data_IF_453416243044
#
_entry.id   IF_453416243044
#
_cell.length_a   1.000
_cell.length_b   1.000
_cell.length_c   1.000
_cell.angle_alpha   90.00
_cell.angle_beta   90.00
_cell.angle_gamma   90.00
#
_symmetry.space_group_name_H-M   'P 1'
#
loop_
_entity.id
_entity.type
_entity.pdbx_description
1 polymer ?
#
# COMPACT_ATOMS: atom_id res chain seq x y z
N UNK A 1 73.23 -14.93 -16.46
CA UNK A 1 72.29 -14.06 -17.30
C UNK A 1 70.63 -14.98 -16.45
N UNK A 2 70.39 -14.21 -15.51
CA UNK A 2 69.08 -15.47 -15.20
C UNK A 2 67.99 -14.36 -15.53
N UNK A 3 66.81 -14.82 -16.12
CA UNK A 3 65.84 -14.24 -16.11
C UNK A 3 65.04 -14.75 -14.91
N UNK A 4 64.46 -13.39 -14.20
CA UNK A 4 63.45 -13.68 -13.10
C UNK A 4 61.98 -13.78 -13.95
N UNK A 5 60.90 -14.99 -13.89
CA UNK A 5 59.92 -14.58 -14.43
C UNK A 5 58.85 -14.04 -13.41
N UNK A 6 58.77 -12.81 -13.02
CA UNK A 6 57.58 -12.60 -11.85
C UNK A 6 56.08 -12.83 -12.35
N UNK A 7 55.54 -13.72 -11.97
CA UNK A 7 54.33 -14.52 -11.90
C UNK A 7 53.28 -13.21 -10.77
N UNK A 8 52.69 -12.58 -11.35
CA UNK A 8 51.90 -11.60 -11.15
C UNK A 8 50.53 -12.20 -10.69
N UNK A 9 50.11 -12.77 -9.75
CA UNK A 9 49.09 -13.28 -8.93
C UNK A 9 48.19 -11.78 -9.15
N UNK A 10 47.09 -12.05 -9.74
CA UNK A 10 45.82 -11.60 -9.79
C UNK A 10 45.04 -12.07 -8.40
N UNK A 11 44.68 -11.68 -7.21
CA UNK A 11 43.68 -11.99 -6.42
C UNK A 11 42.44 -11.50 -7.09
N UNK A 12 41.38 -11.92 -7.49
CA UNK A 12 40.34 -11.34 -8.10
C UNK A 12 39.07 -11.87 -6.59
N UNK A 13 38.72 -10.61 -5.76
CA UNK A 13 38.18 -10.84 -4.66
C UNK A 13 36.58 -10.76 -5.24
N UNK A 14 35.88 -11.97 -5.38
CA UNK A 14 34.58 -11.67 -5.84
C UNK A 14 33.86 -11.37 -4.23
N UNK A 15 33.62 -10.30 -4.61
CA UNK A 15 32.20 -9.37 -3.00
C UNK A 15 31.12 -9.65 -3.46
N UNK A 16 31.01 -10.86 -3.52
CA UNK A 16 29.14 -11.39 -3.53
C UNK A 16 28.48 -10.28 -2.92
N UNK A 17 28.02 -9.48 -3.11
CA UNK A 17 26.86 -8.99 -2.33
C UNK A 17 25.44 -9.63 -2.83
N UNK A 18 25.61 -10.53 -1.83
CA UNK A 18 23.84 -11.31 -1.32
C UNK A 18 22.59 -9.81 -0.94
N UNK A 19 22.17 -9.62 -1.80
CA UNK A 19 20.77 -8.38 -2.01
C UNK A 19 20.14 -9.43 -1.35
N UNK A 20 19.91 -9.29 0.42
CA UNK A 20 18.67 -9.80 1.26
C UNK A 20 18.06 -8.84 0.64
N UNK A 21 16.81 -9.21 -0.47
CA UNK A 21 15.88 -8.62 -0.73
C UNK A 21 14.69 -8.90 0.55
N UNK A 22 14.91 -8.34 1.80
CA UNK A 22 14.08 -8.25 3.09
C UNK A 22 12.60 -7.93 2.56
N UNK A 23 11.69 -9.21 2.19
CA UNK A 23 10.28 -8.99 1.97
C UNK A 23 9.80 -8.47 3.37
N UNK A 24 10.24 -6.92 3.72
CA UNK A 24 9.31 -6.61 4.74
C UNK A 24 7.99 -7.34 4.56
N UNK A 25 7.50 -8.68 5.36
CA UNK A 25 5.99 -8.80 5.67
C UNK A 25 5.57 -7.60 6.65
N UNK A 26 5.09 -6.55 6.20
CA UNK A 26 5.02 -5.27 7.08
C UNK A 26 3.64 -6.13 7.68
N UNK A 27 3.85 -5.97 8.49
CA UNK A 27 3.19 -6.17 10.10
C UNK A 27 1.91 -5.22 9.63
N UNK A 28 1.08 -5.61 9.60
CA UNK A 28 -0.12 -4.69 9.51
C UNK A 28 -0.32 -4.60 10.88
N UNK A 29 0.20 -2.73 10.97
CA UNK A 29 -0.41 -2.03 12.12
C UNK A 29 -1.50 -1.54 12.18
N UNK A 30 -1.92 -1.76 13.23
CA UNK A 30 -3.82 -1.16 13.32
C UNK A 30 -3.50 0.49 13.31
N UNK A 31 -4.17 1.60 12.87
CA UNK A 31 -4.05 2.93 12.67
C UNK A 31 -3.30 3.45 12.11
N UNK A 32 -2.39 2.42 11.03
CA UNK A 32 -1.49 3.17 9.87
C UNK A 32 -2.00 2.68 8.50
N UNK A 33 -1.93 3.47 7.42
CA UNK A 33 -2.10 3.29 6.01
C UNK A 33 -0.79 3.04 5.32
N UNK A 34 -1.16 3.39 3.95
CA UNK A 34 -0.04 3.27 3.01
C UNK A 34 -0.37 4.18 1.69
N UNK A 35 0.06 4.67 1.61
CA UNK A 35 -0.29 5.52 0.40
C UNK A 35 0.94 5.43 -0.52
N UNK A 36 1.18 5.10 -1.80
CA UNK A 36 2.21 4.47 -2.87
C UNK A 36 1.42 5.56 -4.51
N UNK A 37 2.06 6.80 -4.31
CA UNK A 37 2.26 7.79 -5.69
C UNK A 37 3.30 7.25 -7.19
N UNK A 38 2.96 7.54 -7.74
CA UNK A 38 4.23 7.56 -9.11
C UNK A 38 3.12 8.44 -10.11
N UNK A 39 4.04 9.23 -10.75
CA UNK A 39 3.71 10.81 -11.30
C UNK A 39 4.91 10.26 -12.36
N UNK A 40 4.56 10.27 -13.80
CA UNK A 40 5.12 9.56 -15.36
C UNK A 40 4.19 10.44 -16.65
N UNK A 41 5.28 11.79 -17.20
CA UNK A 41 4.47 11.49 -18.06
C UNK A 41 3.08 12.75 -18.14
N UNK A 42 2.28 12.05 -18.47
CA UNK A 42 0.51 12.54 -17.76
C UNK A 42 -0.01 12.02 -17.06
N UNK A 43 0.45 11.07 -16.28
CA UNK A 43 -0.56 9.80 -15.99
C UNK A 43 0.49 10.13 -13.98
N UNK A 44 -0.75 10.57 -13.31
CA UNK A 44 -0.84 10.36 -12.02
C UNK A 44 -1.52 8.97 -11.72
N UNK A 45 -0.61 8.20 -10.31
CA UNK A 45 -1.23 6.67 -10.22
C UNK A 45 -0.96 6.44 -9.13
N UNK A 46 -2.07 6.59 -7.96
CA UNK A 46 -2.22 6.29 -6.73
C UNK A 46 -2.91 5.12 -6.46
N UNK A 47 -1.78 4.63 -5.68
CA UNK A 47 -2.52 2.97 -4.50
C UNK A 47 -2.53 3.63 -2.97
N UNK A 48 -3.71 3.14 -2.37
CA UNK A 48 -4.13 3.18 -0.77
C UNK A 48 -4.28 1.55 -0.71
N UNK A 49 -3.00 1.61 0.89
CA UNK A 49 -3.03 0.20 0.97
C UNK A 49 -3.80 0.39 2.58
N UNK A 50 -4.90 -0.55 3.29
CA UNK A 50 -5.25 0.13 4.65
C UNK A 50 -5.57 -1.43 5.20
N UNK A 51 -5.40 -1.51 6.37
CA UNK A 51 -5.67 -3.11 6.96
C UNK A 51 -7.68 -2.41 7.25
N UNK A 52 -8.43 -4.08 7.19
CA UNK A 52 -9.11 -3.99 7.41
C UNK A 52 -10.18 -2.86 8.72
N UNK A 53 -9.30 -3.52 10.17
CA UNK A 53 -9.45 -2.73 11.22
C UNK A 53 -9.40 -1.44 11.10
N UNK A 54 -8.49 -1.15 10.51
CA UNK A 54 -8.37 0.54 10.67
C UNK A 54 -9.09 1.34 9.83
N UNK A 55 -9.69 0.94 8.84
CA UNK A 55 -10.81 1.35 7.78
C UNK A 55 -12.05 1.18 8.08
N UNK A 56 -12.74 -0.13 8.80
CA UNK A 56 -13.84 -0.77 9.05
C UNK A 56 -14.01 -1.00 10.41
N UNK A 57 -12.85 -1.06 11.24
CA UNK A 57 -12.99 -1.38 13.02
C UNK A 57 -12.95 -3.27 12.72
N UNK A 58 -12.80 -4.19 11.67
CA UNK A 58 -12.40 -5.55 11.61
C UNK A 58 -11.86 -5.70 10.53
N UNK A 59 -11.70 -7.20 11.14
CA UNK A 59 -10.78 -7.96 9.91
C UNK A 59 -11.09 -9.42 9.27
N UNK A 60 -12.89 -10.03 10.17
CA UNK A 60 -13.27 -10.99 9.74
C UNK A 60 -14.79 -10.65 8.98
N UNK A 61 -15.41 -11.44 8.38
CA UNK A 61 -16.23 -11.50 7.15
C UNK A 61 -17.58 -10.84 8.10
N UNK A 62 -18.34 -9.45 7.75
CA UNK A 62 -19.34 -8.85 8.58
C UNK A 62 -20.37 -9.97 8.91
N UNK A 63 -20.42 -10.01 10.18
CA UNK A 63 -21.32 -11.15 11.00
C UNK A 63 -22.84 -9.97 11.25
N UNK A 64 -22.57 -8.66 11.26
CA UNK A 64 -24.14 -7.89 11.82
C UNK A 64 -24.57 -7.22 11.06
N UNK A 65 -25.58 -6.62 10.91
CA UNK A 65 -26.47 -5.57 9.79
C UNK A 65 -25.50 -4.20 9.84
N UNK A 66 -25.29 -3.65 10.89
CA UNK A 66 -23.72 -2.32 11.30
C UNK A 66 -23.10 -3.05 10.81
N UNK A 67 -22.22 -4.43 10.68
CA UNK A 67 -20.61 -4.52 10.23
C UNK A 67 -20.85 -4.02 8.23
N UNK A 68 -21.98 -4.84 8.28
CA UNK A 68 -22.39 -5.27 6.42
C UNK A 68 -22.63 -3.58 6.19
N UNK A 69 -22.98 -2.45 6.59
CA UNK A 69 -23.35 -1.33 6.56
C UNK A 69 -22.03 -0.33 6.48
N UNK A 70 -21.09 -0.94 7.48
CA UNK A 70 -19.53 0.02 7.77
C UNK A 70 -18.42 -0.68 6.31
N UNK A 71 -18.98 -2.16 5.96
CA UNK A 71 -18.30 -2.17 5.17
C UNK A 71 -18.27 -1.59 3.39
N UNK A 72 -19.97 -1.39 3.63
CA UNK A 72 -20.53 -0.87 2.34
C UNK A 72 -19.84 0.62 1.70
N UNK A 73 -20.10 1.04 3.42
CA UNK A 73 -19.84 2.85 2.82
C UNK A 73 -18.37 2.86 2.80
N UNK A 74 -17.67 1.84 3.17
CA UNK A 74 -16.20 2.13 3.29
C UNK A 74 -15.75 1.81 1.34
N UNK A 75 -16.76 0.85 1.12
CA UNK A 75 -16.22 0.51 -0.43
C UNK A 75 -16.80 2.07 -1.40
N UNK A 76 -17.94 2.33 -0.79
CA UNK A 76 -18.23 3.56 -1.64
C UNK A 76 -17.67 4.41 -1.46
N UNK A 77 -17.03 5.15 -0.46
CA UNK A 77 -16.29 5.94 0.08
C UNK A 77 -14.69 5.95 -1.18
N UNK A 78 -14.39 4.73 -0.59
CA UNK A 78 -13.28 4.22 -2.32
C UNK A 78 -13.08 4.25 -3.56
N UNK A 79 -14.73 4.43 -3.98
CA UNK A 79 -14.98 4.71 -5.30
C UNK A 79 -15.50 6.20 -5.61
N UNK A 80 -15.11 7.09 -4.82
CA UNK A 80 -15.19 8.52 -4.84
C UNK A 80 -14.14 9.04 -4.89
N UNK A 81 -12.69 8.81 -5.42
CA UNK A 81 -11.50 9.07 -5.06
C UNK A 81 -11.34 11.19 -4.87
N UNK A 82 -12.30 11.78 -5.92
CA UNK A 82 -12.41 13.10 -6.00
C UNK A 82 -13.04 13.65 -3.74
N UNK A 83 -13.81 12.35 -3.15
CA UNK A 83 -13.76 12.89 -1.63
C UNK A 83 -12.73 12.78 -0.98
N UNK A 84 -11.51 11.44 -1.21
CA UNK A 84 -10.32 11.28 -0.36
C UNK A 84 -9.35 12.38 -0.88
N UNK A 85 -9.01 12.59 -2.01
CA UNK A 85 -8.07 13.35 -2.19
C UNK A 85 -8.18 14.78 -3.23
N UNK A 86 -7.45 15.57 -3.17
CA UNK A 86 -7.64 16.67 -3.94
C UNK A 86 -6.45 17.34 -4.39
N UNK A 87 -6.94 17.01 -6.05
CA UNK A 87 -5.50 17.11 -6.76
C UNK A 87 -5.57 18.75 -7.10
N UNK A 88 -4.77 20.02 -7.29
CA UNK A 88 -4.90 20.79 -7.43
C UNK A 88 -5.60 21.13 -9.17
N UNK A 89 -6.51 21.62 -9.34
CA UNK A 89 -7.59 22.06 -10.56
C UNK A 89 -6.47 22.37 -11.91
N UNK A 90 -5.22 23.24 -11.87
CA UNK A 90 -4.62 23.70 -12.61
C UNK A 90 -3.71 22.51 -13.13
N UNK A 91 -4.00 21.45 -12.67
CA UNK A 91 -3.19 20.44 -13.37
C UNK A 91 -4.14 19.47 -14.31
N UNK A 92 -5.20 19.58 -14.13
CA UNK A 92 -6.27 19.29 -15.60
C UNK A 92 -6.26 17.66 -15.44
N UNK A 93 -6.69 17.53 -14.16
CA UNK A 93 -6.77 15.63 -14.41
C UNK A 93 -7.82 15.37 -14.40
N UNK A 94 -7.89 14.58 -15.22
CA UNK A 94 -8.55 13.42 -15.71
C UNK A 94 -9.08 11.94 -15.39
N UNK A 95 -10.23 11.22 -14.04
CA UNK A 95 -9.76 10.14 -13.56
C UNK A 95 -9.95 9.18 -14.51
N UNK A 96 -9.47 8.03 -15.09
CA UNK A 96 -9.58 7.48 -16.43
C UNK A 96 -9.26 6.08 -15.61
N UNK A 97 -9.52 5.81 -14.44
CA UNK A 97 -9.17 4.30 -13.80
C UNK A 97 -9.69 4.40 -11.71
N UNK A 98 -10.15 3.32 -12.01
CA UNK A 98 -10.55 2.86 -10.62
C UNK A 98 -10.67 1.35 -10.13
N UNK A 99 -9.68 1.30 -9.05
CA UNK A 99 -9.73 -0.38 -8.88
C UNK A 99 -10.10 -0.09 -7.26
N UNK A 100 -10.76 -0.94 -7.04
CA UNK A 100 -10.92 -1.39 -5.48
C UNK A 100 -11.06 -2.91 -5.00
N UNK A 101 -10.40 -3.49 -4.29
CA UNK A 101 -10.07 -4.64 -4.22
C UNK A 101 -10.12 -5.03 -2.05
N UNK A 102 -10.41 -5.93 -1.82
CA UNK A 102 -10.13 -6.26 -0.24
C UNK A 102 -9.88 -7.65 -0.18
N UNK A 103 -9.32 -8.42 0.94
CA UNK A 103 -9.04 -9.43 1.13
C UNK A 103 -9.97 -10.10 2.02
N UNK A 104 -10.89 -9.41 2.88
CA UNK A 104 -11.94 -10.03 3.94
C UNK A 104 -12.58 -11.51 2.93
N UNK A 105 -12.38 -11.59 1.71
CA UNK A 105 -13.23 -13.03 1.39
C UNK A 105 -12.66 -13.62 0.40
N UNK A 106 -11.42 -13.64 0.73
CA UNK A 106 -10.13 -14.40 0.13
C UNK A 106 -9.81 -15.64 0.98
N UNK A 107 -10.50 -15.72 1.90
CA UNK A 107 -9.81 -16.78 3.19
C UNK A 107 -10.71 -17.74 3.77
N UNK A 108 -11.39 -17.46 2.51
CA UNK A 108 -12.59 -18.96 2.32
C UNK A 108 -12.81 -19.92 1.14
N UNK A 109 -11.43 -20.01 0.26
CA UNK A 109 -11.63 -20.71 -0.48
C UNK A 109 -10.96 -21.97 -0.23
N UNK A 110 -10.21 -21.90 0.32
CA UNK A 110 -9.21 -22.88 0.74
C UNK A 110 -9.05 -24.22 2.00
N UNK A 111 -10.42 -24.59 2.62
CA UNK A 111 -11.17 -25.43 3.27
C UNK A 111 -12.10 -26.13 3.03
N UNK A 112 -11.92 -26.56 1.33
CA UNK A 112 -13.44 -27.41 0.74
C UNK A 112 -12.61 -28.86 0.32
N UNK A 113 -12.17 -29.67 1.33
CA UNK A 113 -11.64 -30.75 1.44
C UNK A 113 -11.90 -31.79 2.90
N UNK A 114 -13.22 -32.00 3.10
CA UNK A 114 -13.73 -32.87 4.18
C UNK A 114 -12.89 -34.21 3.99
N UNK A 115 -12.02 -34.76 4.75
CA UNK A 115 -11.51 -35.73 5.26
C UNK A 115 -11.57 -35.80 6.95
N UNK A 116 -12.39 -36.84 6.99
CA UNK A 116 -12.31 -36.97 8.92
C UNK A 116 -11.11 -37.77 8.57
N UNK A 117 -10.27 -37.31 9.77
CA UNK A 117 -9.21 -38.70 10.81
C UNK A 117 -9.02 -37.59 11.95
N UNK A 118 -9.47 -38.86 13.15
CA UNK A 118 -9.28 -38.20 14.00
C UNK A 118 -8.22 -38.39 14.81
N UNK A 119 -7.16 -37.52 15.31
CA UNK A 119 -6.14 -37.71 16.60
C UNK A 119 -6.01 -36.07 17.26
N UNK A 120 -6.31 -36.05 18.30
CA UNK A 120 -6.23 -34.69 18.57
C UNK A 120 -4.97 -34.00 18.96
N UNK A 121 -4.25 -32.99 18.98
CA UNK A 121 -3.39 -32.07 19.29
C UNK A 121 -4.15 -30.60 19.73
N UNK A 122 -4.08 -30.32 20.60
CA UNK A 122 -4.42 -28.98 20.96
C UNK A 122 -2.87 -28.14 20.91
N UNK A 123 -3.11 -27.20 19.59
CA UNK A 123 -2.37 -26.20 19.53
C UNK A 123 -2.80 -25.64 18.59
N UNK A 124 -3.91 -24.69 19.22
CA UNK A 124 -4.90 -23.34 18.42
C UNK A 124 -3.35 -22.68 17.65
N UNK A 125 -2.92 -22.39 16.36
CA UNK A 125 -2.40 -21.59 15.39
C UNK A 125 -3.33 -20.93 15.33
N UNK A 126 -4.19 -19.99 15.65
CA UNK A 126 -4.81 -19.13 15.13
C UNK A 126 -3.67 -17.74 14.41
N UNK A 127 -3.60 -18.38 13.23
CA UNK A 127 -3.14 -17.61 12.38
C UNK A 127 -4.33 -16.27 11.86
N UNK A 128 -4.15 -15.04 12.50
CA UNK A 128 -4.27 -14.00 12.85
C UNK A 128 -4.75 -14.07 10.88
N UNK A 129 -6.03 -13.81 10.50
CA UNK A 129 -6.65 -13.54 9.45
C UNK A 129 -6.34 -12.06 8.95
N UNK A 130 -4.97 -11.71 8.46
CA UNK A 130 -4.82 -10.20 8.54
C UNK A 130 -5.95 -9.74 7.21
N UNK A 131 -6.48 -8.95 7.06
CA UNK A 131 -7.22 -8.56 5.89
C UNK A 131 -7.21 -7.01 5.77
N UNK A 132 -7.35 -6.97 4.34
CA UNK A 132 -6.63 -5.07 3.94
C UNK A 132 -7.50 -4.58 2.55
N UNK A 133 -8.25 -3.41 2.97
CA UNK A 133 -8.56 -2.70 1.17
C UNK A 133 -7.13 -2.26 0.86
N UNK A 134 -7.00 -2.67 -0.66
CA UNK A 134 -6.32 -2.21 -1.89
C UNK A 134 -7.56 -1.11 -2.68
N UNK A 135 -7.07 0.32 -2.91
CA UNK A 135 -7.41 0.89 -4.01
C UNK A 135 -6.34 1.68 -4.79
N UNK A 136 -6.71 1.36 -6.07
CA UNK A 136 -5.70 1.75 -7.52
C UNK A 136 -6.65 3.31 -7.94
N UNK A 137 -6.13 4.30 -8.28
CA UNK A 137 -6.47 5.38 -9.20
C UNK A 137 -5.59 5.67 -9.71
N UNK A 138 -6.39 6.10 -10.99
CA UNK A 138 -5.54 6.45 -12.27
C UNK A 138 -6.02 7.87 -12.91
N UNK A 139 -5.33 9.03 -13.28
CA UNK A 139 -5.15 9.90 -13.71
C UNK A 139 -4.43 10.58 -14.68
N UNK A 140 -5.09 10.85 -15.92
CA UNK A 140 -4.08 11.91 -17.13
C UNK A 140 -4.48 13.25 -16.59
N UNK A 141 -3.56 13.76 -16.72
CA UNK A 141 -3.05 15.07 -15.98
C UNK A 141 -2.60 16.00 -16.90
N UNK A 142 -2.80 16.84 -17.74
CA UNK A 142 -2.75 18.33 -18.35
C UNK A 142 -1.00 18.36 -18.31
N UNK A 143 -1.36 18.94 -17.22
CA UNK A 143 -0.29 19.70 -16.46
C UNK A 143 -0.12 19.27 -15.31
N UNK A 144 0.80 17.73 -15.01
CA UNK A 144 1.31 16.99 -13.99
C UNK A 144 2.48 17.98 -13.36
N UNK A 145 3.27 18.58 -13.99
CA UNK A 145 4.08 19.76 -12.75
C UNK A 145 3.30 20.97 -12.40
N UNK A 146 2.28 21.07 -12.40
CA UNK A 146 1.75 22.13 -11.60
C UNK A 146 1.09 21.47 -10.05
N UNK A 147 1.14 19.69 -9.90
CA UNK A 147 0.92 19.51 -8.77
C UNK A 147 2.08 19.62 -7.36
N UNK A 148 2.19 20.19 -6.98
CA UNK A 148 2.82 20.85 -5.71
C UNK A 148 2.42 19.64 -4.48
N UNK A 149 1.52 19.65 -4.40
CA UNK A 149 1.02 18.94 -3.10
C UNK A 149 -0.66 18.18 -3.35
N UNK A 150 -1.08 16.94 -3.14
CA UNK A 150 -2.30 16.55 -2.95
C UNK A 150 -2.60 16.40 -1.35
N UNK A 151 -4.29 17.07 -1.30
CA UNK A 151 -4.98 17.42 -0.08
C UNK A 151 -5.15 15.63 -0.13
N UNK A 152 -5.60 15.13 1.04
CA UNK A 152 -6.27 14.22 1.35
C UNK A 152 -6.82 14.33 2.70
N UNK A 153 -8.42 13.56 2.42
CA UNK A 153 -9.42 13.11 3.63
C UNK A 153 -9.65 11.91 4.67
N UNK A 154 -8.40 11.31 4.16
CA UNK A 154 -8.19 10.00 4.48
C UNK A 154 -8.76 9.47 6.07
N UNK A 155 -7.98 10.65 7.24
CA UNK A 155 -8.15 10.25 8.58
C UNK A 155 -9.46 10.87 9.01
N UNK A 156 -10.27 12.14 7.88
CA UNK A 156 -11.41 12.68 8.18
C UNK A 156 -12.63 11.73 8.14
N UNK A 157 -12.22 11.12 6.61
CA UNK A 157 -13.67 10.05 6.37
C UNK A 157 -13.48 8.63 7.40
N UNK A 158 -12.31 8.09 7.87
CA UNK A 158 -11.90 6.54 8.34
C UNK A 158 -11.09 7.26 9.83
N UNK A 159 -11.43 7.80 10.55
CA UNK A 159 -11.15 8.22 11.65
C UNK A 159 -9.94 7.18 12.43
N UNK A 160 -10.19 6.14 12.18
CA UNK A 160 -9.33 5.25 12.67
C UNK A 160 -7.67 5.02 12.25
N UNK A 161 -7.72 5.35 11.50
CA UNK A 161 -6.42 5.81 10.25
C UNK A 161 -5.82 7.10 11.47
N UNK A 162 -4.89 6.39 12.14
CA UNK A 162 -4.05 7.74 12.68
C UNK A 162 -2.69 8.37 12.15
N UNK A 163 -2.40 7.74 11.36
CA UNK A 163 -1.10 7.55 10.16
C UNK A 163 -1.24 7.48 9.05
N UNK A 164 -0.86 8.56 7.99
CA UNK A 164 -0.53 7.60 6.82
C UNK A 164 0.88 7.43 6.34
N UNK A 165 1.59 6.47 5.59
CA UNK A 165 2.63 6.26 5.30
C UNK A 165 2.94 6.33 3.81
N UNK A 166 3.34 7.57 3.59
CA UNK A 166 3.45 7.94 1.77
C UNK A 166 4.70 7.61 1.32
N UNK A 167 4.87 7.33 0.22
CA UNK A 167 5.77 6.81 -0.79
C UNK A 167 5.49 7.44 -2.19
N UNK A 168 6.36 8.19 -2.97
CA UNK A 168 6.32 8.48 -3.93
C UNK A 168 7.45 8.61 -4.71
N UNK A 169 7.61 8.01 -6.31
CA UNK A 169 8.14 8.50 -7.46
C UNK A 169 7.88 9.23 -8.54
N UNK A 170 8.99 9.99 -8.74
CA UNK A 170 8.25 11.12 -10.38
C UNK A 170 9.79 10.45 -11.14
N UNK A 171 9.81 11.08 -12.72
CA UNK A 171 10.83 11.03 -13.02
C UNK A 171 12.02 11.61 -12.69
N UNK A 172 12.01 12.16 -11.59
CA UNK A 172 13.42 13.25 -11.30
C UNK A 172 13.77 12.49 -10.21
N UNK A 173 12.67 12.23 -8.70
CA UNK A 173 12.47 12.05 -7.60
C UNK A 173 12.32 10.87 -7.33
N UNK A 174 12.28 10.68 -5.50
CA UNK A 174 11.25 9.94 -5.24
C UNK A 174 11.70 10.24 -3.45
N UNK A 175 10.69 9.44 -2.57
CA UNK A 175 10.64 10.20 -1.04
C UNK A 175 9.42 9.66 -0.38
N UNK A 176 9.65 9.67 0.72
CA UNK A 176 8.29 9.46 1.78
C UNK A 176 8.00 10.40 3.14
N UNK A 177 7.06 10.73 3.08
CA UNK A 177 6.25 11.54 4.26
C UNK A 177 5.44 10.61 5.26
N UNK A 178 5.46 10.86 6.59
CA UNK A 178 4.08 10.65 7.13
C UNK A 178 3.31 11.77 7.39
N UNK A 179 2.00 11.74 7.38
CA UNK A 179 1.03 12.23 7.77
C UNK A 179 0.67 11.82 8.93
N UNK A 180 0.54 13.08 9.45
CA UNK A 180 0.06 12.54 11.32
C UNK A 180 -1.06 13.64 11.69
N UNK A 181 -1.68 14.23 11.02
CA UNK A 181 -2.36 15.34 11.05
C UNK A 181 -3.80 15.34 9.96
N UNK A 182 -4.94 15.57 10.49
CA UNK A 182 -5.84 15.51 9.40
C UNK A 182 -5.80 17.03 8.09
N UNK A 183 -4.82 17.86 8.68
CA UNK A 183 -4.97 18.96 7.48
C UNK A 183 -3.77 18.91 6.94
N UNK A 184 -2.54 17.48 6.78
CA UNK A 184 -1.42 17.21 6.50
C UNK A 184 -1.79 16.99 4.80
N UNK A 185 -0.54 17.63 3.94
CA UNK A 185 -0.57 17.07 2.74
C UNK A 185 0.33 16.45 2.34
N UNK A 186 0.00 15.78 1.22
CA UNK A 186 1.24 14.62 0.16
C UNK A 186 2.00 15.95 -0.61
N UNK A 187 3.37 15.41 -0.55
CA UNK A 187 4.53 16.90 -0.67
C UNK A 187 5.64 16.42 -0.74
N UNK A 188 6.67 16.95 -1.54
CA UNK A 188 8.07 16.56 -1.65
C UNK A 188 8.61 16.25 -2.60
N UNK A 189 7.95 16.55 -3.97
CA UNK A 189 8.84 15.63 -5.16
C UNK A 189 9.25 16.55 -6.16
N UNK A 190 9.02 18.00 -5.77
CA UNK A 190 9.57 19.37 -6.43
C UNK A 190 10.94 19.89 -5.46
#
# INVERSE_FOLDING_TARGET
MKNIFMVLVCLVVSFSFAAHASREKDSHEHGAANVMLAMEGEKLQLKFEVPSESLIGFEHFPKSQDQRWYFNEAIKSLLEPSKLFSIPADAECLLVGINVSQSLFAAKDEHGHEEKDEHGHDESDKSEIHSEFISKYHWNCEHLDEIDSIGTQLMNIFPRIEEIRVRWITKNNQGSIELESKDDRIKGWK
#
